data_IF_596295950046
#
_entry.id   IF_596295950046
#
_cell.length_a   1.000
_cell.length_b   1.000
_cell.length_c   1.000
_cell.angle_alpha   90.00
_cell.angle_beta   90.00
_cell.angle_gamma   90.00
#
_symmetry.space_group_name_H-M   'P 1'
#
loop_
_entity.id
_entity.type
_entity.pdbx_description
1 polymer ?
2 non-polymer ?
3 non-polymer ?
4 water ?
#
# COMPACT_ATOMS: atom_id res chain seq x y z
N UNK A 32 5.53 22.77 -7.53
CA UNK A 32 5.96 22.95 -6.12
C UNK A 32 7.26 22.21 -5.88
N UNK A 33 7.51 21.14 -6.65
CA UNK A 33 8.64 20.21 -6.41
C UNK A 33 9.93 20.87 -6.87
N UNK A 34 10.89 20.96 -5.98
CA UNK A 34 12.20 21.53 -6.25
C UNK A 34 13.19 20.37 -6.36
N UNK A 35 13.99 20.32 -7.42
CA UNK A 35 15.02 19.29 -7.56
C UNK A 35 16.18 19.51 -6.60
N UNK A 36 16.67 18.44 -6.02
CA UNK A 36 17.79 18.47 -5.08
C UNK A 36 18.86 17.51 -5.60
N UNK A 37 20.02 17.58 -4.98
CA UNK A 37 21.20 16.77 -5.33
C UNK A 37 21.06 15.36 -4.78
N UNK A 38 20.86 14.32 -5.63
CA UNK A 38 20.61 12.95 -5.15
C UNK A 38 21.86 12.26 -4.60
N UNK A 39 23.02 12.91 -4.61
CA UNK A 39 24.22 12.38 -3.92
C UNK A 39 24.26 12.79 -2.45
N UNK A 40 23.34 13.62 -1.95
CA UNK A 40 23.33 14.09 -0.54
C UNK A 40 23.00 12.90 0.33
N UNK A 41 23.88 12.47 1.24
CA UNK A 41 23.58 11.30 2.06
C UNK A 41 22.30 11.40 2.91
N UNK A 42 21.86 12.62 3.30
CA UNK A 42 20.62 12.80 4.07
C UNK A 42 19.46 12.20 3.21
N UNK A 43 19.52 12.41 1.90
CA UNK A 43 18.41 11.94 1.04
C UNK A 43 18.53 10.43 0.83
N UNK A 44 19.75 9.93 0.68
CA UNK A 44 19.99 8.46 0.58
C UNK A 44 19.42 7.78 1.81
N UNK A 45 19.63 8.36 2.98
CA UNK A 45 19.15 7.72 4.24
C UNK A 45 17.61 7.71 4.28
N UNK A 46 16.93 8.77 3.79
CA UNK A 46 15.47 8.74 3.68
C UNK A 46 15.00 7.62 2.74
N UNK A 47 15.71 7.33 1.66
CA UNK A 47 15.34 6.20 0.80
C UNK A 47 15.42 4.87 1.54
N UNK A 48 16.48 4.71 2.35
CA UNK A 48 16.60 3.49 3.17
C UNK A 48 15.44 3.44 4.18
N UNK A 49 15.08 4.59 4.74
CA UNK A 49 13.91 4.61 5.63
C UNK A 49 12.69 4.07 4.88
N UNK A 50 12.45 4.58 3.67
CA UNK A 50 11.26 4.19 2.90
C UNK A 50 11.26 2.69 2.70
N UNK A 51 12.37 2.10 2.23
CA UNK A 51 12.39 0.62 1.93
C UNK A 51 12.18 -0.16 3.23
N UNK A 52 12.59 0.38 4.34
CA UNK A 52 12.44 -0.35 5.64
C UNK A 52 10.96 -0.50 6.00
N UNK A 53 10.07 0.31 5.43
CA UNK A 53 8.62 0.27 5.79
C UNK A 53 7.86 -0.74 4.94
N UNK A 54 8.48 -1.39 3.93
CA UNK A 54 7.77 -2.18 2.92
C UNK A 54 7.97 -3.67 3.19
N UNK A 55 6.97 -4.28 3.80
CA UNK A 55 7.07 -5.72 4.22
C UNK A 55 6.03 -6.61 3.56
N UNK A 56 4.86 -6.07 3.16
CA UNK A 56 3.76 -6.92 2.63
C UNK A 56 4.23 -7.73 1.44
N UNK A 57 3.92 -9.03 1.51
CA UNK A 57 4.14 -9.94 0.39
C UNK A 57 5.59 -10.35 0.20
N UNK A 58 6.46 -10.07 1.16
CA UNK A 58 7.89 -10.31 1.01
C UNK A 58 8.37 -11.31 2.05
N UNK A 59 9.48 -11.99 1.79
CA UNK A 59 10.25 -12.71 2.83
C UNK A 59 11.41 -11.84 3.29
N UNK A 60 12.05 -11.17 2.33
CA UNK A 60 13.21 -10.32 2.58
C UNK A 60 12.89 -8.84 2.43
N UNK A 61 13.49 -8.00 3.28
CA UNK A 61 13.54 -6.55 2.96
C UNK A 61 14.15 -6.34 1.58
N UNK A 62 13.59 -5.39 0.82
CA UNK A 62 14.42 -4.77 -0.25
C UNK A 62 15.50 -3.90 0.37
N UNK A 63 16.48 -3.51 -0.46
CA UNK A 63 17.41 -2.45 -0.12
C UNK A 63 17.63 -1.55 -1.33
N UNK A 64 18.13 -0.38 -1.06
CA UNK A 64 18.39 0.67 -2.10
C UNK A 64 19.69 0.37 -2.81
N UNK A 65 19.65 0.35 -4.14
CA UNK A 65 20.93 0.35 -4.94
C UNK A 65 21.38 1.76 -5.28
N UNK A 66 20.51 2.58 -5.83
CA UNK A 66 20.89 3.94 -6.25
C UNK A 66 19.71 4.90 -6.04
N UNK A 67 20.00 6.04 -5.46
CA UNK A 67 19.03 7.17 -5.45
C UNK A 67 19.20 7.89 -6.77
N UNK A 68 18.15 7.94 -7.53
CA UNK A 68 18.17 8.56 -8.88
C UNK A 68 17.78 10.01 -8.86
N UNK A 69 16.74 10.34 -8.09
CA UNK A 69 16.14 11.67 -8.12
C UNK A 69 15.57 11.99 -6.74
N UNK A 70 15.71 13.26 -6.36
CA UNK A 70 15.12 13.81 -5.12
C UNK A 70 14.45 15.12 -5.44
N UNK A 71 13.19 15.26 -5.08
CA UNK A 71 12.52 16.56 -5.16
C UNK A 71 11.90 16.86 -3.79
N UNK A 72 11.73 18.14 -3.50
CA UNK A 72 11.20 18.55 -2.18
C UNK A 72 10.08 19.57 -2.33
N UNK A 73 9.24 19.62 -1.32
CA UNK A 73 8.20 20.67 -1.23
C UNK A 73 7.84 20.86 0.23
N UNK A 74 7.61 22.11 0.61
CA UNK A 74 7.19 22.46 1.99
C UNK A 74 5.69 22.63 2.00
N UNK A 75 5.01 21.70 2.63
CA UNK A 75 3.56 21.73 2.90
C UNK A 75 3.37 21.08 4.26
N UNK A 76 2.98 21.93 5.19
CA UNK A 76 2.79 21.63 6.63
C UNK A 76 4.15 21.21 7.19
N UNK A 77 4.70 20.12 6.66
CA UNK A 77 6.08 19.72 6.95
C UNK A 77 6.97 19.83 5.72
N UNK A 78 8.11 19.14 5.75
CA UNK A 78 9.01 19.07 4.60
C UNK A 78 8.89 17.71 3.95
N UNK A 79 8.52 17.72 2.67
CA UNK A 79 8.16 16.50 1.94
C UNK A 79 9.25 16.19 0.90
N UNK A 80 9.55 14.91 0.78
CA UNK A 80 10.62 14.41 -0.11
C UNK A 80 10.01 13.41 -1.07
N UNK A 81 10.19 13.61 -2.36
CA UNK A 81 9.77 12.66 -3.39
C UNK A 81 11.04 12.02 -3.93
N UNK A 82 11.22 10.73 -3.65
CA UNK A 82 12.47 9.99 -3.94
C UNK A 82 12.20 8.97 -5.02
N UNK A 83 13.12 8.91 -5.98
CA UNK A 83 13.09 7.85 -7.01
C UNK A 83 14.38 7.05 -6.94
N UNK A 84 14.28 5.76 -6.73
CA UNK A 84 15.48 4.95 -6.45
C UNK A 84 15.29 3.54 -6.93
N UNK A 85 16.38 2.87 -7.26
CA UNK A 85 16.33 1.44 -7.60
C UNK A 85 16.49 0.58 -6.36
N UNK A 86 15.87 -0.58 -6.35
CA UNK A 86 15.92 -1.54 -5.25
C UNK A 86 16.31 -2.93 -5.76
N UNK A 87 16.67 -3.80 -4.85
CA UNK A 87 16.88 -5.24 -5.10
C UNK A 87 16.67 -5.95 -3.76
N UNK A 88 16.46 -7.25 -3.83
CA UNK A 88 16.23 -8.06 -2.61
C UNK A 88 17.46 -7.95 -1.72
N UNK A 89 17.27 -7.70 -0.42
CA UNK A 89 18.37 -7.73 0.56
C UNK A 89 18.48 -9.14 1.13
N UNK A 90 19.52 -9.33 1.93
CA UNK A 90 19.74 -10.61 2.65
C UNK A 90 19.02 -10.66 3.99
N UNK A 91 18.31 -9.61 4.39
CA UNK A 91 17.63 -9.55 5.71
C UNK A 91 16.23 -10.17 5.61
N UNK A 92 15.97 -11.27 6.33
CA UNK A 92 14.61 -11.86 6.41
C UNK A 92 13.80 -10.99 7.37
N UNK A 93 12.63 -10.56 6.94
CA UNK A 93 11.79 -9.64 7.78
C UNK A 93 11.36 -10.33 9.10
N UNK A 94 10.97 -11.60 9.00
CA UNK A 94 10.36 -12.32 10.14
C UNK A 94 11.45 -12.88 11.08
N UNK A 95 12.72 -12.55 10.88
CA UNK A 95 13.76 -12.84 11.90
C UNK A 95 13.75 -11.88 13.09
N UNK A 96 12.92 -10.84 13.07
CA UNK A 96 12.93 -9.85 14.14
C UNK A 96 14.10 -8.86 13.95
N UNK A 97 14.79 -8.93 12.80
CA UNK A 97 15.95 -8.05 12.50
C UNK A 97 15.44 -6.61 12.32
N UNK A 98 16.15 -5.63 12.87
CA UNK A 98 15.97 -4.21 12.54
C UNK A 98 16.61 -3.96 11.15
N UNK A 99 15.89 -3.31 10.21
CA UNK A 99 16.50 -2.97 8.90
C UNK A 99 17.61 -1.95 9.17
N UNK A 100 18.75 -2.13 8.51
CA UNK A 100 19.78 -1.09 8.31
C UNK A 100 20.49 -1.32 6.97
N UNK A 101 20.99 -0.22 6.36
CA UNK A 101 21.77 -0.25 5.12
C UNK A 101 22.97 -1.22 5.32
N UNK A 102 23.64 -1.07 6.41
CA UNK A 102 24.87 -1.91 6.65
C UNK A 102 24.54 -3.42 6.69
N UNK A 103 23.50 -3.79 7.43
CA UNK A 103 23.20 -5.23 7.58
C UNK A 103 22.46 -5.80 6.36
N UNK A 104 21.51 -5.02 5.82
CA UNK A 104 20.63 -5.53 4.78
C UNK A 104 21.24 -5.28 3.41
N UNK A 105 22.38 -5.91 3.16
CA UNK A 105 23.05 -5.74 1.85
C UNK A 105 22.28 -6.39 0.74
N UNK A 106 22.51 -5.97 -0.54
CA UNK A 106 21.86 -6.63 -1.65
C UNK A 106 22.29 -8.09 -1.78
N UNK A 107 21.38 -8.99 -2.12
CA UNK A 107 21.73 -10.41 -2.42
C UNK A 107 22.59 -10.36 -3.69
N UNK A 108 22.18 -9.60 -4.70
CA UNK A 108 22.94 -9.40 -5.96
C UNK A 108 22.86 -7.93 -6.35
N UNK A 109 23.75 -7.44 -7.21
CA UNK A 109 23.77 -6.01 -7.59
C UNK A 109 22.74 -5.75 -8.73
N UNK A 110 21.78 -6.61 -8.94
CA UNK A 110 20.86 -6.51 -10.09
C UNK A 110 19.70 -5.58 -9.68
N UNK A 111 19.37 -4.61 -10.51
CA UNK A 111 18.13 -3.80 -10.32
C UNK A 111 16.93 -4.71 -10.47
N UNK A 112 16.05 -4.76 -9.46
CA UNK A 112 14.81 -5.55 -9.54
C UNK A 112 13.57 -4.68 -9.55
N UNK A 113 13.69 -3.43 -9.17
CA UNK A 113 12.52 -2.51 -9.15
C UNK A 113 13.04 -1.09 -9.20
N UNK A 114 12.23 -0.21 -9.75
CA UNK A 114 12.44 1.25 -9.66
C UNK A 114 11.23 1.82 -8.93
N UNK A 115 11.50 2.50 -7.83
CA UNK A 115 10.44 2.91 -6.91
C UNK A 115 10.43 4.43 -6.73
N UNK A 116 9.25 4.94 -6.53
CA UNK A 116 9.01 6.33 -6.13
C UNK A 116 8.33 6.30 -4.78
N UNK A 117 8.82 7.09 -3.84
CA UNK A 117 8.23 7.18 -2.49
C UNK A 117 8.20 8.62 -2.05
N UNK A 118 7.05 9.05 -1.48
CA UNK A 118 6.96 10.38 -0.86
C UNK A 118 7.01 10.21 0.66
N UNK A 119 7.88 10.96 1.29
CA UNK A 119 8.04 10.94 2.76
C UNK A 119 7.67 12.34 3.29
N UNK A 120 6.76 12.33 4.24
CA UNK A 120 6.38 13.55 4.99
C UNK A 120 7.25 13.64 6.24
N UNK A 121 7.84 14.79 6.50
CA UNK A 121 8.62 14.96 7.74
C UNK A 121 8.21 16.23 8.46
N UNK A 122 8.41 16.19 9.78
CA UNK A 122 8.26 17.40 10.63
C UNK A 122 9.58 17.51 11.39
N UNK A 123 10.57 18.22 10.86
CA UNK A 123 11.94 18.13 11.39
C UNK A 123 12.02 18.53 12.86
N UNK A 124 11.23 19.53 13.24
CA UNK A 124 11.27 20.06 14.63
C UNK A 124 10.60 19.10 15.59
N UNK A 125 9.94 18.04 15.08
CA UNK A 125 9.33 16.97 15.94
C UNK A 125 9.97 15.62 15.67
N UNK A 126 11.06 15.59 14.90
CA UNK A 126 11.74 14.34 14.45
C UNK A 126 10.73 13.29 13.92
N UNK A 127 9.68 13.70 13.21
CA UNK A 127 8.63 12.82 12.60
C UNK A 127 8.96 12.55 11.14
N UNK A 128 8.84 11.27 10.73
CA UNK A 128 9.01 10.87 9.32
C UNK A 128 7.93 9.82 9.06
N UNK A 129 7.21 9.97 7.95
CA UNK A 129 6.10 9.06 7.60
C UNK A 129 6.11 8.84 6.09
N UNK A 130 6.13 7.58 5.70
CA UNK A 130 5.97 7.29 4.26
C UNK A 130 4.52 7.49 3.85
N UNK A 131 4.28 8.40 2.91
CA UNK A 131 2.89 8.61 2.40
C UNK A 131 2.56 7.70 1.23
N UNK A 132 3.56 7.36 0.41
CA UNK A 132 3.34 6.55 -0.78
C UNK A 132 4.62 5.76 -1.08
N UNK A 133 4.43 4.61 -1.72
CA UNK A 133 5.61 3.79 -2.18
C UNK A 133 5.10 2.93 -3.31
N UNK A 134 5.60 3.16 -4.52
CA UNK A 134 5.16 2.37 -5.67
C UNK A 134 6.35 2.08 -6.59
N UNK A 135 6.33 0.90 -7.16
CA UNK A 135 7.45 0.47 -8.02
C UNK A 135 6.96 -0.11 -9.32
N UNK A 136 7.87 -0.06 -10.28
CA UNK A 136 7.77 -0.78 -11.57
C UNK A 136 9.00 -1.65 -11.74
N UNK A 137 8.87 -2.71 -12.52
CA UNK A 137 10.07 -3.43 -12.95
C UNK A 137 10.93 -2.54 -13.86
N UNK A 138 12.30 -2.63 -13.86
CA UNK A 138 13.32 -1.92 -14.73
C UNK A 138 12.91 -2.34 -16.17
N UNK A 139 12.89 -1.40 -17.09
CA UNK A 139 12.54 -1.76 -18.50
C UNK A 139 13.81 -1.93 -19.30
N UNK A 140 14.97 -1.84 -18.69
CA UNK A 140 16.23 -1.94 -19.45
C UNK A 140 17.20 -2.91 -18.82
N UNK A 141 16.72 -4.08 -18.43
CA UNK A 141 17.54 -5.24 -17.97
C UNK A 141 17.26 -6.44 -18.86
N UNK B 32 -8.05 -20.27 14.14
CA UNK B 32 -7.54 -19.91 12.77
C UNK B 32 -8.67 -19.37 11.92
N UNK B 33 -8.53 -19.38 10.60
CA UNK B 33 -9.56 -18.74 9.73
C UNK B 33 -10.75 -19.67 9.64
N UNK B 34 -11.94 -19.14 9.90
CA UNK B 34 -13.22 -19.86 9.83
C UNK B 34 -13.96 -19.42 8.58
N UNK B 35 -14.40 -20.37 7.74
CA UNK B 35 -15.20 -20.00 6.55
C UNK B 35 -16.59 -19.54 6.93
N UNK B 36 -17.04 -18.47 6.28
CA UNK B 36 -18.38 -17.91 6.49
C UNK B 36 -19.12 -17.91 5.17
N UNK B 37 -20.38 -17.55 5.23
CA UNK B 37 -21.30 -17.54 4.05
C UNK B 37 -21.07 -16.27 3.24
N UNK B 38 -20.50 -16.32 2.02
CA UNK B 38 -20.20 -15.11 1.24
C UNK B 38 -21.43 -14.42 0.68
N UNK B 39 -22.63 -14.94 0.93
CA UNK B 39 -23.87 -14.23 0.50
C UNK B 39 -24.43 -13.34 1.59
N UNK B 40 -23.82 -13.32 2.78
CA UNK B 40 -24.27 -12.49 3.90
C UNK B 40 -23.98 -11.03 3.56
N UNK B 41 -24.99 -10.15 3.40
CA UNK B 41 -24.75 -8.76 3.08
C UNK B 41 -23.78 -8.01 4.01
N UNK B 42 -23.67 -8.41 5.28
CA UNK B 42 -22.71 -7.77 6.20
C UNK B 42 -21.30 -7.92 5.60
N UNK B 43 -21.00 -9.06 5.04
CA UNK B 43 -19.64 -9.30 4.52
C UNK B 43 -19.47 -8.58 3.15
N UNK B 44 -20.52 -8.53 2.35
CA UNK B 44 -20.45 -7.82 1.06
C UNK B 44 -20.18 -6.34 1.37
N UNK B 45 -20.80 -5.78 2.42
CA UNK B 45 -20.60 -4.34 2.74
C UNK B 45 -19.16 -4.14 3.21
N UNK B 46 -18.57 -5.09 3.91
CA UNK B 46 -17.14 -4.92 4.29
C UNK B 46 -16.25 -4.93 3.04
N UNK B 47 -16.57 -5.68 1.98
CA UNK B 47 -15.77 -5.68 0.74
C UNK B 47 -15.89 -4.30 0.06
N UNK B 48 -17.08 -3.72 0.08
CA UNK B 48 -17.26 -2.33 -0.44
C UNK B 48 -16.43 -1.35 0.41
N UNK B 49 -16.42 -1.51 1.74
CA UNK B 49 -15.57 -0.64 2.57
C UNK B 49 -14.12 -0.82 2.05
N UNK B 50 -13.66 -2.05 1.88
CA UNK B 50 -12.23 -2.24 1.52
C UNK B 50 -11.92 -1.49 0.21
N UNK B 51 -12.77 -1.62 -0.79
CA UNK B 51 -12.47 -1.01 -2.13
C UNK B 51 -12.50 0.52 -1.98
N UNK B 52 -13.30 1.04 -1.05
CA UNK B 52 -13.41 2.53 -0.87
C UNK B 52 -12.10 3.11 -0.34
N UNK B 53 -11.21 2.30 0.21
CA UNK B 53 -9.94 2.80 0.79
C UNK B 53 -8.85 2.88 -0.27
N UNK B 54 -9.05 2.35 -1.47
CA UNK B 54 -7.97 2.15 -2.46
C UNK B 54 -8.03 3.29 -3.48
N UNK B 55 -7.15 4.28 -3.33
CA UNK B 55 -7.19 5.48 -4.20
C UNK B 55 -5.86 5.68 -4.92
N UNK B 56 -4.75 5.21 -4.38
CA UNK B 56 -3.43 5.55 -4.99
C UNK B 56 -3.37 5.07 -6.44
N UNK B 57 -2.91 5.94 -7.33
CA UNK B 57 -2.60 5.61 -8.73
C UNK B 57 -3.85 5.49 -9.59
N UNK B 58 -5.02 5.88 -9.08
CA UNK B 58 -6.33 5.69 -9.74
C UNK B 58 -6.94 7.04 -10.10
N UNK B 59 -7.76 7.06 -11.15
CA UNK B 59 -8.70 8.17 -11.37
C UNK B 59 -10.07 7.83 -10.75
N UNK B 60 -10.52 6.59 -10.94
CA UNK B 60 -11.85 6.14 -10.51
C UNK B 60 -11.68 5.17 -9.34
N UNK B 61 -12.64 5.16 -8.44
CA UNK B 61 -12.76 4.07 -7.47
C UNK B 61 -12.97 2.77 -8.27
N UNK B 62 -12.43 1.66 -7.79
CA UNK B 62 -12.99 0.35 -8.17
C UNK B 62 -14.30 0.17 -7.41
N UNK B 63 -15.06 -0.86 -7.84
CA UNK B 63 -16.22 -1.37 -7.08
C UNK B 63 -16.14 -2.89 -7.09
N UNK B 64 -16.90 -3.50 -6.20
CA UNK B 64 -17.01 -4.98 -6.05
C UNK B 64 -18.06 -5.53 -7.02
N UNK B 65 -17.70 -6.57 -7.73
CA UNK B 65 -18.68 -7.33 -8.58
C UNK B 65 -19.23 -8.51 -7.79
N UNK B 66 -18.37 -9.31 -7.14
CA UNK B 66 -18.82 -10.50 -6.41
C UNK B 66 -17.88 -10.77 -5.22
N UNK B 67 -18.50 -11.04 -4.08
CA UNK B 67 -17.75 -11.60 -2.94
C UNK B 67 -17.65 -13.12 -3.14
N UNK B 68 -16.44 -13.62 -3.28
CA UNK B 68 -16.16 -15.06 -3.58
C UNK B 68 -15.97 -15.84 -2.28
N UNK B 69 -15.27 -15.25 -1.29
CA UNK B 69 -14.90 -16.02 -0.09
C UNK B 69 -14.81 -15.07 1.10
N UNK B 70 -15.29 -15.55 2.23
CA UNK B 70 -15.12 -14.82 3.53
C UNK B 70 -14.58 -15.76 4.58
N UNK B 71 -13.52 -15.39 5.24
CA UNK B 71 -13.03 -16.12 6.44
C UNK B 71 -12.88 -15.13 7.58
N UNK B 72 -12.98 -15.61 8.83
CA UNK B 72 -12.93 -14.74 10.01
C UNK B 72 -12.02 -15.35 11.07
N UNK B 73 -11.43 -14.49 11.87
CA UNK B 73 -10.67 -14.92 13.05
C UNK B 73 -10.76 -13.83 14.10
N UNK B 74 -10.89 -14.22 15.37
CA UNK B 74 -10.89 -13.29 16.50
C UNK B 74 -9.51 -13.18 17.10
N UNK B 75 -8.85 -12.04 16.91
CA UNK B 75 -7.53 -11.74 17.52
C UNK B 75 -7.60 -10.25 17.86
N UNK B 76 -7.79 -9.80 19.12
CA UNK B 76 -7.76 -8.36 19.51
C UNK B 76 -8.87 -7.52 18.86
N UNK B 77 -9.72 -8.18 18.17
CA UNK B 77 -10.95 -7.64 17.57
C UNK B 77 -11.39 -8.74 16.66
N UNK B 78 -12.22 -8.43 15.68
CA UNK B 78 -12.81 -9.41 14.79
C UNK B 78 -12.27 -9.13 13.39
N UNK B 79 -11.60 -10.10 12.81
CA UNK B 79 -10.86 -9.94 11.54
C UNK B 79 -11.55 -10.71 10.41
N UNK B 80 -11.58 -10.09 9.23
CA UNK B 80 -12.28 -10.62 8.04
C UNK B 80 -11.28 -10.69 6.92
N UNK B 81 -11.15 -11.85 6.29
CA UNK B 81 -10.30 -12.01 5.08
C UNK B 81 -11.27 -12.26 3.92
N UNK B 82 -11.33 -11.29 3.00
CA UNK B 82 -12.35 -11.26 1.93
C UNK B 82 -11.65 -11.42 0.61
N UNK B 83 -12.18 -12.30 -0.22
CA UNK B 83 -11.74 -12.45 -1.61
C UNK B 83 -12.90 -12.08 -2.53
N UNK B 84 -12.65 -11.14 -3.45
CA UNK B 84 -13.76 -10.56 -4.24
C UNK B 84 -13.20 -10.06 -5.55
N UNK B 85 -14.05 -10.07 -6.59
CA UNK B 85 -13.74 -9.47 -7.91
C UNK B 85 -14.12 -8.00 -7.92
N UNK B 86 -13.29 -7.21 -8.61
CA UNK B 86 -13.49 -5.76 -8.77
C UNK B 86 -13.50 -5.42 -10.27
N UNK B 87 -13.99 -4.22 -10.52
CA UNK B 87 -13.89 -3.57 -11.86
C UNK B 87 -13.93 -2.09 -11.61
N UNK B 88 -13.53 -1.29 -12.60
CA UNK B 88 -13.54 0.17 -12.46
C UNK B 88 -14.98 0.66 -12.28
N UNK B 89 -15.24 1.52 -11.30
CA UNK B 89 -16.55 2.19 -11.11
C UNK B 89 -16.60 3.50 -11.91
N UNK B 90 -17.78 4.09 -11.91
CA UNK B 90 -18.02 5.39 -12.57
C UNK B 90 -17.71 6.56 -11.67
N UNK B 91 -17.29 6.36 -10.42
CA UNK B 91 -17.02 7.47 -9.48
C UNK B 91 -15.58 7.94 -9.62
N UNK B 92 -15.39 9.21 -9.97
CA UNK B 92 -14.05 9.83 -9.95
C UNK B 92 -13.71 10.17 -8.51
N UNK B 93 -12.52 9.72 -8.08
CA UNK B 93 -12.10 9.95 -6.66
C UNK B 93 -12.01 11.45 -6.31
N UNK B 94 -11.43 12.22 -7.23
CA UNK B 94 -11.08 13.64 -6.96
C UNK B 94 -12.27 14.56 -7.21
N UNK B 95 -13.45 14.03 -7.40
CA UNK B 95 -14.67 14.87 -7.43
C UNK B 95 -15.14 15.20 -6.01
N UNK B 96 -14.53 14.63 -4.98
CA UNK B 96 -15.02 14.86 -3.62
C UNK B 96 -16.25 13.98 -3.32
N UNK B 97 -16.59 13.07 -4.22
CA UNK B 97 -17.74 12.12 -4.05
C UNK B 97 -17.41 11.16 -2.90
N UNK B 98 -18.34 10.89 -2.00
CA UNK B 98 -18.19 9.79 -1.02
C UNK B 98 -18.49 8.48 -1.76
N UNK B 99 -17.65 7.45 -1.63
CA UNK B 99 -17.94 6.14 -2.25
C UNK B 99 -19.23 5.56 -1.65
N UNK B 100 -20.07 5.00 -2.47
CA UNK B 100 -21.15 4.06 -2.06
C UNK B 100 -21.35 3.02 -3.15
N UNK B 101 -21.81 1.82 -2.80
CA UNK B 101 -22.17 0.79 -3.77
C UNK B 101 -23.23 1.35 -4.74
N UNK B 102 -24.20 2.09 -4.22
CA UNK B 102 -25.30 2.51 -5.13
C UNK B 102 -24.80 3.53 -6.17
N UNK B 103 -23.96 4.48 -5.78
CA UNK B 103 -23.52 5.54 -6.73
C UNK B 103 -22.39 5.02 -7.63
N UNK B 104 -21.45 4.26 -7.02
CA UNK B 104 -20.22 3.88 -7.73
C UNK B 104 -20.45 2.56 -8.44
N UNK B 105 -21.33 2.58 -9.43
CA UNK B 105 -21.64 1.41 -10.24
C UNK B 105 -20.50 1.01 -11.12
N UNK B 106 -20.43 -0.26 -11.50
CA UNK B 106 -19.42 -0.71 -12.44
C UNK B 106 -19.56 0.01 -13.79
N UNK B 107 -18.45 0.39 -14.39
CA UNK B 107 -18.50 0.92 -15.79
C UNK B 107 -18.97 -0.21 -16.73
N UNK B 108 -18.41 -1.39 -16.57
CA UNK B 108 -18.82 -2.63 -17.29
C UNK B 108 -18.87 -3.79 -16.29
N UNK B 109 -19.45 -4.91 -16.68
CA UNK B 109 -19.54 -6.11 -15.79
C UNK B 109 -18.27 -6.97 -15.94
N UNK B 110 -17.20 -6.46 -16.53
CA UNK B 110 -16.00 -7.27 -16.80
C UNK B 110 -15.17 -7.37 -15.49
N UNK B 111 -14.79 -8.58 -15.09
CA UNK B 111 -13.83 -8.73 -13.95
C UNK B 111 -12.47 -8.18 -14.37
N UNK B 112 -11.94 -7.21 -13.63
CA UNK B 112 -10.63 -6.64 -13.93
C UNK B 112 -9.58 -7.10 -12.93
N UNK B 113 -10.01 -7.56 -11.76
CA UNK B 113 -9.08 -7.97 -10.71
C UNK B 113 -9.79 -8.90 -9.72
N UNK B 114 -9.00 -9.81 -9.15
CA UNK B 114 -9.41 -10.73 -8.05
C UNK B 114 -8.57 -10.31 -6.83
N UNK B 115 -9.25 -9.78 -5.83
CA UNK B 115 -8.60 -9.11 -4.70
C UNK B 115 -8.84 -9.84 -3.39
N UNK B 116 -7.83 -9.80 -2.54
CA UNK B 116 -7.93 -10.29 -1.15
C UNK B 116 -7.63 -9.12 -0.23
N UNK B 117 -8.48 -8.93 0.77
CA UNK B 117 -8.31 -7.83 1.75
C UNK B 117 -8.59 -8.38 3.14
N UNK B 118 -7.74 -8.00 4.13
CA UNK B 118 -7.97 -8.31 5.56
C UNK B 118 -8.42 -7.03 6.22
N UNK B 119 -9.58 -7.07 6.86
CA UNK B 119 -10.11 -5.93 7.65
C UNK B 119 -10.12 -6.29 9.12
N UNK B 120 -9.52 -5.43 9.91
CA UNK B 120 -9.58 -5.53 11.38
C UNK B 120 -10.77 -4.73 11.85
N UNK B 121 -11.54 -5.23 12.79
CA UNK B 121 -12.69 -4.47 13.34
C UNK B 121 -12.71 -4.59 14.85
N UNK B 122 -13.24 -3.53 15.48
CA UNK B 122 -13.50 -3.54 16.93
C UNK B 122 -14.98 -3.15 17.03
N UNK B 123 -15.91 -4.13 17.02
CA UNK B 123 -17.33 -3.84 16.88
C UNK B 123 -17.86 -2.90 17.97
N UNK B 124 -17.36 -3.06 19.17
CA UNK B 124 -17.85 -2.29 20.34
C UNK B 124 -17.28 -0.89 20.30
N UNK B 125 -16.36 -0.58 19.38
CA UNK B 125 -15.85 0.83 19.20
C UNK B 125 -16.23 1.33 17.80
N UNK B 126 -17.00 0.57 17.02
CA UNK B 126 -17.37 0.86 15.61
C UNK B 126 -16.12 1.18 14.76
N UNK B 127 -15.01 0.49 14.99
CA UNK B 127 -13.72 0.71 14.28
C UNK B 127 -13.56 -0.34 13.20
N UNK B 128 -13.16 0.10 12.00
CA UNK B 128 -12.84 -0.79 10.89
C UNK B 128 -11.55 -0.25 10.27
N UNK B 129 -10.61 -1.14 9.97
CA UNK B 129 -9.27 -0.77 9.45
C UNK B 129 -8.88 -1.79 8.38
N UNK B 130 -8.60 -1.37 7.17
CA UNK B 130 -7.99 -2.28 6.18
C UNK B 130 -6.53 -2.52 6.56
N UNK B 131 -6.19 -3.76 6.79
CA UNK B 131 -4.80 -4.16 7.10
C UNK B 131 -4.04 -4.52 5.83
N UNK B 132 -4.71 -5.05 4.82
CA UNK B 132 -4.06 -5.51 3.58
C UNK B 132 -5.05 -5.47 2.43
N UNK B 133 -4.54 -5.19 1.23
CA UNK B 133 -5.38 -5.18 0.00
C UNK B 133 -4.46 -5.53 -1.16
N UNK B 134 -4.64 -6.67 -1.78
CA UNK B 134 -3.77 -7.10 -2.90
C UNK B 134 -4.60 -7.84 -3.94
N UNK B 135 -4.30 -7.61 -5.24
CA UNK B 135 -5.09 -8.18 -6.34
C UNK B 135 -4.19 -8.88 -7.35
N UNK B 136 -4.77 -9.90 -7.95
CA UNK B 136 -4.25 -10.64 -9.13
C UNK B 136 -5.09 -10.31 -10.36
N UNK B 137 -4.47 -10.38 -11.53
CA UNK B 137 -5.24 -10.34 -12.79
C UNK B 137 -6.13 -11.57 -12.83
N UNK B 138 -7.29 -11.50 -13.51
CA UNK B 138 -8.15 -12.67 -13.66
C UNK B 138 -7.49 -13.78 -14.51
N UNK B 139 -8.07 -14.99 -14.48
CA UNK B 139 -7.81 -16.14 -15.40
C UNK B 139 -6.30 -16.38 -15.57
X LIG C 1 -4.33 10.11 7.89
X LIG C 1 -3.25 10.65 8.59
X LIG C 1 -2.03 9.85 8.23
X LIG C 1 -1.00 10.70 7.75
X LIG C 1 -1.03 10.94 6.35
X LIG C 1 -1.06 12.44 6.10
X LIG C 1 0.05 13.06 6.71
X LIG C 1 -0.10 14.47 6.91
X LIG C 1 0.44 15.28 5.74
X LIG C 1 0.31 14.51 4.53
X LIG C 1 0.38 15.16 3.31
X LIG C 1 1.26 16.20 3.05
X LIG C 1 1.28 16.81 1.80
X LIG C 1 -0.45 14.71 2.30
X LIG C 1 -0.40 15.30 1.05
X LIG C 1 0.42 16.37 0.77
X LIG C 1 0.36 17.08 -0.59
X LIG C 1 -0.59 18.24 -0.25
X LIG C 1 -0.30 16.29 -1.71
X LIG C 1 1.67 17.81 -1.01
X LIG C 1 2.89 17.08 -1.60
X LIG C 1 2.62 16.77 -3.06
X LIG C 1 3.17 15.77 -0.87
X LIG C 1 4.13 17.97 -1.48
X LIG D 1 22.92 4.14 -0.59
X LIG D 1 22.16 2.92 -0.56
X LIG D 1 22.39 5.05 -1.59
X LIG D 1 24.29 3.81 -0.92
X LIG D 1 22.89 4.79 0.71
X LIG E 1 -1.81 0.22 15.20
X LIG E 1 -1.51 1.17 14.18
X LIG E 1 -1.87 0.56 12.86
X LIG E 1 -2.86 -0.45 13.07
X LIG E 1 -2.63 -1.64 12.34
X LIG E 1 -2.71 -2.83 13.26
X LIG E 1 -3.99 -2.89 13.87
X LIG E 1 -3.97 -3.65 15.08
X LIG E 1 -4.39 -5.10 14.84
X LIG E 1 -3.88 -5.58 13.59
X LIG E 1 -3.68 -6.93 13.45
X LIG E 1 -4.59 -7.87 13.91
X LIG E 1 -4.35 -9.22 13.70
X LIG E 1 -2.53 -7.36 12.82
X LIG E 1 -2.31 -8.70 12.62
X LIG E 1 -3.18 -9.67 13.08
X LIG E 1 -2.83 -11.16 12.95
X LIG E 1 -2.15 -11.44 14.28
X LIG E 1 -1.76 -11.47 11.88
X LIG E 1 -4.09 -12.08 12.91
X LIG E 1 -4.92 -12.30 11.64
X LIG E 1 -6.27 -12.90 12.01
X LIG E 1 -4.22 -13.24 10.65
X LIG E 1 -5.16 -10.96 10.96
X LIG F 1 -20.86 -23.19 13.59
X LIG F 1 -21.54 -24.27 12.91
X LIG F 1 -21.51 -22.98 14.87
X LIG F 1 -20.92 -21.99 12.78
X LIG F 1 -19.47 -23.55 13.81
X LIG G 1 -10.84 13.01 -17.32
X LIG G 1 -11.21 11.60 -17.28
X LIG G 1 -11.48 13.65 -18.45
X LIG G 1 -11.24 13.69 -16.09
X LIG G 1 -9.40 13.12 -17.46
#
# INVERSE_FOLDING_TARGET
>A
MDICWNSPLFLVCVVLAAAGSASRSKRALVGGWKTQDPTNPKFENLAHYAVSTQVEGREYYDTVLELLEVQTQIVAGVNYKLKFTTTQSTCKIESGVEYSKELCQPKTNKVEAVCTSIIYTVPWQNIKRVLSYHCDAPNNV
>B
MDICWNSPLFLVCVVLAAAGSASRSKRALVGGWKTQDPTNPKFENLAHYAVSTQVEGREYYDTVLELLEVQTQIVAGVNYKLKFTTTQSTCKIESGVEYSKELCQPKTNKVEAVCTSIIYTVPWQNIKRVLSYHCDAPNNV
>C hetero
1 TRT O24 C23 C22 O21 C20 C19 O18 C17 C16 O15 C12 C13 C14 C11 C10 C9 C6 C8 C7 C5 C1 C2 C4 C3
>D hetero
1 SO4 S O1 O2 O3 O4
>E hetero
1 TRT O24 C23 C22 O21 C20 C19 O18 C17 C16 O15 C12 C13 C14 C11 C10 C9 C6 C8 C7 C5 C1 C2 C4 C3
>F hetero
1 SO4 S O1 O2 O3 O4
>G hetero
1 SO4 S O1 O2 O3 O4
#
